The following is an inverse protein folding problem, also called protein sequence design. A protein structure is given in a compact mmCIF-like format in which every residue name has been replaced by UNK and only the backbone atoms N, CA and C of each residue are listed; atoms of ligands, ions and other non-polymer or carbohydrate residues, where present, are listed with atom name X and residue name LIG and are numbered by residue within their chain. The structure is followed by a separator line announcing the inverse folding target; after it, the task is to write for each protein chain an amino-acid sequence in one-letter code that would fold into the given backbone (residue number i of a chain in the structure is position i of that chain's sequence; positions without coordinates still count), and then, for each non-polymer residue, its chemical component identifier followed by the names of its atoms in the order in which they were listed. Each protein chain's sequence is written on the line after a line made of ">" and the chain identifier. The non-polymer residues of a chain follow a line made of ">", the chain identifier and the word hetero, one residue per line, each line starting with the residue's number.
data_IF_190990735782
#
_entry.id   IF_190990735782
#
_cell.length_a   1.000
_cell.length_b   1.000
_cell.length_c   1.000
_cell.angle_alpha   90.00
_cell.angle_beta   90.00
_cell.angle_gamma   90.00
#
_symmetry.space_group_name_H-M   'P 1'
#
loop_
_entity.id
_entity.type
_entity.pdbx_description
1 polymer ?
#
# COMPACT_ATOMS: atom_id res chain seq x y z
N UNK A 1 17.75 15.89 -42.48
CA UNK A 1 16.17 15.46 -42.40
C UNK A 1 15.28 16.18 -41.39
N UNK A 2 14.91 17.46 -41.96
CA UNK A 2 14.28 18.17 -40.87
C UNK A 2 12.95 17.80 -40.23
N UNK A 3 12.49 17.16 -39.33
CA UNK A 3 11.40 16.78 -39.06
C UNK A 3 10.31 18.37 -38.55
N UNK A 4 9.00 18.29 -39.02
CA UNK A 4 8.86 19.99 -38.54
C UNK A 4 7.72 19.21 -36.83
N UNK A 5 8.21 20.84 -36.25
CA UNK A 5 7.65 20.91 -35.14
C UNK A 5 6.00 21.06 -34.99
N UNK A 6 5.37 19.98 -34.21
CA UNK A 6 3.78 20.36 -34.28
C UNK A 6 3.21 21.01 -32.90
N UNK A 7 2.68 21.87 -32.80
CA UNK A 7 2.26 22.94 -31.72
C UNK A 7 1.59 22.27 -30.73
N UNK A 8 1.54 22.50 -29.47
CA UNK A 8 0.78 21.88 -28.60
C UNK A 8 -0.35 22.99 -28.66
N UNK A 9 -1.38 21.93 -28.61
CA UNK A 9 -2.92 23.49 -28.51
C UNK A 9 -3.21 22.94 -27.05
N UNK A 10 -3.03 23.52 -26.03
CA UNK A 10 -3.92 23.80 -25.07
C UNK A 10 -5.21 24.04 -24.86
N UNK A 11 -6.35 23.31 -25.00
CA UNK A 11 -7.68 23.20 -24.60
C UNK A 11 -7.81 23.74 -23.06
N UNK A 12 -8.16 25.16 -23.22
CA UNK A 12 -9.05 25.49 -21.93
C UNK A 12 -10.01 24.61 -21.25
N UNK A 13 -10.33 24.67 -20.21
CA UNK A 13 -11.25 24.00 -19.61
C UNK A 13 -12.84 24.72 -19.55
N UNK A 14 -12.74 26.19 -20.57
CA UNK A 14 -14.05 27.03 -20.55
C UNK A 14 -14.69 26.61 -21.85
N UNK A 15 -14.51 25.96 -22.38
CA UNK A 15 -15.41 25.62 -24.17
C UNK A 15 -15.96 24.79 -24.18
N UNK A 16 -16.67 23.80 -22.89
CA UNK A 16 -17.41 22.65 -22.80
C UNK A 16 -19.15 23.37 -22.45
N UNK A 17 -19.04 24.56 -22.12
CA UNK A 17 -20.47 24.87 -21.84
C UNK A 17 -21.07 25.93 -23.26
N UNK A 18 -21.56 25.15 -24.50
CA UNK A 18 -22.24 26.30 -25.15
C UNK A 18 -22.48 25.82 -26.68
N UNK A 19 -22.96 24.62 -26.48
CA UNK A 19 -23.48 23.94 -27.63
C UNK A 19 -24.82 22.64 -27.00
N UNK A 20 -25.69 23.41 -26.56
CA UNK A 20 -26.73 22.37 -26.50
C UNK A 20 -28.09 23.59 -26.41
N UNK A 21 -28.28 24.48 -27.00
CA UNK A 21 -29.71 25.34 -27.59
C UNK A 21 -29.78 24.99 -29.30
N UNK A 22 -30.14 24.62 -29.70
CA UNK A 22 -31.40 24.95 -31.13
C UNK A 22 -31.82 23.94 -31.77
N UNK A 23 -32.48 23.10 -31.30
CA UNK A 23 -33.36 22.48 -32.19
C UNK A 23 -34.79 21.39 -31.84
N UNK A 24 -35.49 22.54 -31.38
CA UNK A 24 -37.25 22.04 -31.33
C UNK A 24 -38.16 22.46 -32.02
N UNK A 25 -38.28 22.17 -33.26
CA UNK A 25 -39.64 21.93 -34.07
C UNK A 25 -40.13 21.01 -34.87
N UNK A 26 -41.31 20.15 -35.08
CA UNK A 26 -42.63 19.63 -35.97
C UNK A 26 -41.78 18.58 -36.29
N UNK A 27 -42.27 17.22 -35.67
CA UNK A 27 -43.28 16.27 -36.79
C UNK A 27 -44.21 15.81 -35.50
N UNK A 28 -45.36 16.03 -35.63
CA UNK A 28 -45.79 14.79 -35.56
C UNK A 28 -46.37 13.83 -36.30
N UNK A 29 -46.28 12.68 -35.49
CA UNK A 29 -46.56 11.82 -36.39
C UNK A 29 -46.30 10.33 -34.79
N UNK A 30 -47.79 10.17 -35.22
CA UNK A 30 -47.99 9.12 -34.46
C UNK A 30 -47.44 8.10 -34.21
N UNK A 31 -46.45 7.47 -33.90
CA UNK A 31 -46.24 6.12 -34.34
C UNK A 31 -46.73 5.76 -32.73
N UNK A 32 -47.30 4.51 -33.07
CA UNK A 32 -47.54 3.66 -31.91
C UNK A 32 -46.58 2.99 -31.42
N UNK A 33 -46.17 2.97 -30.18
CA UNK A 33 -45.08 2.86 -29.26
C UNK A 33 -45.96 1.44 -29.01
N UNK A 34 -45.43 0.41 -29.99
CA UNK A 34 -45.32 -0.99 -29.55
C UNK A 34 -44.33 -0.97 -27.88
N UNK A 35 -44.63 -1.50 -26.91
CA UNK A 35 -44.07 -1.33 -25.46
C UNK A 35 -43.10 -2.65 -25.87
N UNK A 36 -42.03 -2.47 -26.10
CA UNK A 36 -40.85 -3.30 -25.95
C UNK A 36 -41.12 -3.65 -24.78
N UNK A 37 -40.76 -5.33 -25.29
CA UNK A 37 -40.69 -6.48 -24.07
C UNK A 37 -39.79 -6.12 -22.79
N UNK A 38 -40.68 -5.79 -21.67
CA UNK A 38 -39.75 -5.66 -20.78
C UNK A 38 -38.70 -6.99 -20.57
N UNK A 39 -37.62 -6.95 -20.53
CA UNK A 39 -36.75 -7.93 -20.16
C UNK A 39 -37.43 -8.23 -18.65
N UNK A 40 -37.80 -9.39 -18.84
CA UNK A 40 -38.14 -9.58 -17.68
C UNK A 40 -37.07 -10.12 -16.41
N UNK A 41 -36.69 -9.64 -15.28
CA UNK A 41 -35.75 -9.75 -14.58
C UNK A 41 -35.59 -11.33 -14.32
N UNK A 42 -34.35 -10.82 -15.18
CA UNK A 42 -33.80 -12.38 -15.29
C UNK A 42 -33.73 -12.86 -14.04
N UNK A 43 -34.44 -13.81 -13.12
CA UNK A 43 -34.28 -14.74 -12.03
C UNK A 43 -33.08 -14.74 -11.29
N UNK A 44 -32.44 -13.47 -10.65
CA UNK A 44 -30.88 -13.82 -9.71
C UNK A 44 -31.25 -14.83 -8.89
N UNK A 45 -31.98 -15.58 -9.29
CA UNK A 45 -32.58 -16.55 -7.83
C UNK A 45 -30.95 -18.00 -8.23
N UNK A 46 -29.99 -17.69 -7.79
CA UNK A 46 -28.66 -19.10 -8.10
C UNK A 46 -27.58 -18.74 -7.91
N UNK A 47 -26.76 -17.39 -8.12
CA UNK A 47 -25.51 -16.75 -7.96
C UNK A 47 -25.74 -16.18 -6.56
N UNK A 48 -25.18 -17.02 -5.52
CA UNK A 48 -24.58 -16.46 -4.32
C UNK A 48 -23.38 -15.22 -4.71
N UNK A 49 -23.47 -14.15 -4.09
CA UNK A 49 -22.52 -12.95 -4.45
C UNK A 49 -21.52 -13.69 -3.40
N UNK A 50 -20.02 -12.77 -4.02
CA UNK A 50 -19.12 -13.86 -3.80
C UNK A 50 -18.75 -12.52 -2.12
N UNK A 51 -18.35 -13.04 -1.14
CA UNK A 51 -17.80 -12.41 -0.26
C UNK A 51 -16.64 -12.29 -0.14
N UNK A 52 -15.72 -11.11 0.09
CA UNK A 52 -14.54 -10.47 0.14
C UNK A 52 -14.58 -10.00 1.74
N UNK A 53 -13.95 -10.32 2.64
CA UNK A 53 -13.51 -9.73 4.05
C UNK A 53 -12.41 -8.99 4.09
N UNK A 54 -12.73 -7.57 4.44
CA UNK A 54 -11.53 -6.65 4.96
C UNK A 54 -11.00 -6.68 6.05
N UNK A 55 -10.29 -7.00 7.10
CA UNK A 55 -10.06 -6.88 8.10
C UNK A 55 -8.95 -5.48 8.56
N UNK A 56 -9.58 -4.72 9.39
CA UNK A 56 -8.87 -3.25 9.18
C UNK A 56 -8.52 -2.87 10.77
N UNK A 57 -7.26 -3.06 10.93
CA UNK A 57 -6.38 -2.33 11.70
C UNK A 57 -7.26 -1.00 12.15
N UNK A 58 -7.42 -0.78 13.32
CA UNK A 58 -8.28 0.48 14.10
C UNK A 58 -6.87 1.18 15.13
N UNK A 59 -5.89 0.23 15.67
CA UNK A 59 -4.75 0.90 16.27
C UNK A 59 -4.52 2.31 15.70
N UNK A 60 -3.94 3.12 16.95
CA UNK A 60 -3.54 4.62 16.60
C UNK A 60 -2.35 4.69 15.66
N UNK A 61 -1.35 3.81 15.55
CA UNK A 61 -0.46 3.81 14.38
C UNK A 61 -0.98 3.51 12.75
N UNK A 62 -1.86 2.47 13.05
CA UNK A 62 -2.59 2.40 11.79
C UNK A 62 -3.90 2.67 11.22
N UNK A 63 -4.71 3.28 11.93
CA UNK A 63 -5.78 4.09 11.41
C UNK A 63 -5.87 4.71 10.30
N UNK A 64 -5.01 5.58 10.21
CA UNK A 64 -4.34 6.31 8.87
C UNK A 64 -4.82 5.74 7.96
N UNK A 65 -3.72 4.92 7.55
CA UNK A 65 -3.37 3.94 6.56
C UNK A 65 -3.79 2.82 5.61
N UNK A 66 -4.65 2.47 7.29
CA UNK A 66 -5.90 1.19 6.96
C UNK A 66 -7.33 2.10 6.92
N UNK A 67 -7.78 3.46 6.87
CA UNK A 67 -8.60 4.20 6.35
C UNK A 67 -8.56 4.64 4.81
N UNK A 68 -7.46 5.16 4.37
CA UNK A 68 -6.53 5.23 2.85
C UNK A 68 -7.23 3.81 2.25
N UNK A 69 -6.40 2.71 2.55
CA UNK A 69 -5.83 1.39 1.99
C UNK A 69 -7.83 1.09 1.61
N UNK A 70 -8.96 1.59 2.76
CA UNK A 70 -10.27 0.72 2.86
C UNK A 70 -10.95 1.35 1.49
N UNK A 71 -10.56 3.18 1.40
CA UNK A 71 -11.59 3.62 0.73
C UNK A 71 -11.30 3.28 -0.70
N UNK A 72 -9.50 2.68 -0.66
CA UNK A 72 -9.22 2.40 -2.24
C UNK A 72 -9.85 0.97 -2.37
N UNK A 73 -9.90 0.53 -1.39
CA UNK A 73 -10.62 -1.27 -1.67
C UNK A 73 -11.85 -0.86 -1.92
N UNK A 74 -12.74 -0.18 -0.90
CA UNK A 74 -14.47 -0.10 -1.51
C UNK A 74 -14.30 0.44 -3.21
N UNK A 75 -13.36 1.59 -3.40
CA UNK A 75 -13.47 2.61 -4.56
C UNK A 75 -13.31 1.30 -6.17
N UNK A 76 -12.15 0.23 -5.64
CA UNK A 76 -11.87 -0.64 -6.49
C UNK A 76 -12.65 -2.09 -6.94
N UNK A 77 -13.43 -2.33 -5.75
CA UNK A 77 -14.88 -3.67 -5.70
C UNK A 77 -16.51 -2.55 -6.24
N UNK A 78 -16.46 -1.23 -6.54
CA UNK A 78 -17.50 -0.34 -6.60
C UNK A 78 -17.25 -0.97 -8.16
N UNK A 79 -15.76 -0.11 -8.72
CA UNK A 79 -15.99 -0.49 -10.51
C UNK A 79 -15.44 -1.62 -10.73
N UNK A 80 -15.06 -3.10 -9.93
CA UNK A 80 -15.10 -3.95 -10.65
C UNK A 80 -16.66 -4.75 -10.99
N UNK A 81 -17.31 -4.59 -9.53
CA UNK A 81 -18.70 -4.72 -9.72
C UNK A 81 -19.99 -4.31 -11.02
N UNK A 82 -19.62 -2.60 -11.07
CA UNK A 82 -19.81 -2.03 -12.40
C UNK A 82 -19.51 -2.95 -13.99
N UNK A 83 -18.56 -3.33 -13.80
CA UNK A 83 -17.88 -4.08 -15.10
C UNK A 83 -18.54 -5.65 -15.04
N UNK A 84 -19.39 -5.89 -14.16
CA UNK A 84 -20.15 -6.81 -14.04
C UNK A 84 -19.73 -8.13 -13.17
N UNK A 85 -18.76 -8.08 -12.53
CA UNK A 85 -18.48 -8.51 -10.69
C UNK A 85 -16.91 -9.44 -11.30
N UNK A 86 -16.98 -10.37 -11.09
CA UNK A 86 -16.23 -11.58 -11.08
C UNK A 86 -17.07 -12.83 -11.73
N UNK A 87 -16.67 -12.80 -13.10
CA UNK A 87 -17.56 -13.78 -13.52
C UNK A 87 -18.62 -13.59 -13.83
N UNK A 88 -19.51 -13.02 -13.86
CA UNK A 88 -21.08 -12.52 -13.92
C UNK A 88 -21.26 -11.98 -12.76
N UNK A 89 -20.62 -12.42 -11.36
CA UNK A 89 -21.02 -12.35 -9.66
C UNK A 89 -20.62 -11.14 -9.28
N UNK A 90 -21.44 -10.60 -8.57
CA UNK A 90 -21.49 -9.53 -7.90
C UNK A 90 -20.40 -9.97 -6.35
N UNK A 91 -19.49 -8.58 -6.05
CA UNK A 91 -18.67 -8.91 -4.77
C UNK A 91 -19.35 -7.88 -4.25
N UNK A 92 -19.40 -8.73 -2.40
CA UNK A 92 -19.69 -7.96 -1.52
C UNK A 92 -18.66 -7.65 -0.58
N UNK A 93 -18.35 -6.49 -0.56
CA UNK A 93 -16.97 -6.32 0.29
C UNK A 93 -17.74 -5.62 1.91
N UNK A 94 -17.29 -6.76 2.77
CA UNK A 94 -17.32 -7.04 4.03
C UNK A 94 -16.35 -6.39 4.74
N UNK A 95 -16.36 -5.46 5.20
CA UNK A 95 -15.43 -4.64 6.32
C UNK A 95 -15.81 -5.17 7.99
N UNK A 96 -14.68 -5.94 8.51
CA UNK A 96 -14.37 -6.66 9.99
C UNK A 96 -13.26 -5.81 10.61
N UNK A 97 -13.40 -4.92 11.63
CA UNK A 97 -12.47 -3.86 12.43
C UNK A 97 -11.83 -4.81 13.53
N UNK A 98 -10.66 -4.62 14.03
CA UNK A 98 -10.18 -5.05 14.97
C UNK A 98 -9.20 -4.12 15.99
N UNK A 99 -8.80 -4.11 17.01
CA UNK A 99 -8.23 -3.01 17.63
C UNK A 99 -6.42 -3.62 17.55
N UNK A 100 -6.10 -4.67 17.33
CA UNK A 100 -5.08 -5.05 16.66
C UNK A 100 -4.11 -6.02 17.87
N UNK A 101 -5.34 -6.24 18.90
CA UNK A 101 -4.92 -7.25 19.50
C UNK A 101 -4.93 -8.82 19.66
N UNK A 102 -3.83 -9.57 19.97
CA UNK A 102 -4.59 -10.76 19.22
C UNK A 102 -5.86 -12.05 19.20
N UNK A 103 -6.46 -11.07 20.43
CA UNK A 103 -7.65 -11.51 20.72
C UNK A 103 -8.74 -11.30 20.02
N UNK A 104 -8.62 -9.54 19.59
CA UNK A 104 -9.54 -9.16 18.54
C UNK A 104 -9.36 -9.28 17.11
N UNK A 105 -7.80 -9.55 17.03
CA UNK A 105 -7.45 -10.06 15.50
C UNK A 105 -8.42 -11.49 15.44
N UNK A 106 -7.93 -12.44 16.17
CA UNK A 106 -8.57 -13.56 16.11
C UNK A 106 -10.27 -13.77 16.20
N UNK A 107 -11.37 -13.03 17.03
CA UNK A 107 -12.78 -12.60 16.64
C UNK A 107 -12.83 -12.12 15.01
N UNK A 108 -11.99 -11.10 14.95
CA UNK A 108 -12.48 -10.50 13.12
C UNK A 108 -12.15 -11.87 12.31
N UNK A 109 -11.31 -12.29 12.22
CA UNK A 109 -10.86 -13.54 11.76
C UNK A 109 -12.07 -14.45 12.02
N UNK A 110 -12.68 -14.89 12.73
CA UNK A 110 -13.66 -15.97 13.10
C UNK A 110 -14.50 -15.57 12.28
N UNK A 111 -14.95 -14.31 12.93
CA UNK A 111 -15.90 -13.23 11.89
C UNK A 111 -16.05 -13.60 9.92
N UNK A 112 -14.84 -13.34 9.57
CA UNK A 112 -14.93 -13.72 8.16
C UNK A 112 -15.26 -15.22 8.08
N UNK A 113 -14.24 -16.40 8.63
CA UNK A 113 -15.10 -17.53 8.40
C UNK A 113 -16.48 -17.79 8.49
N UNK A 114 -17.26 -16.83 9.40
CA UNK A 114 -18.84 -16.93 9.98
C UNK A 114 -19.56 -16.33 8.34
N UNK A 115 -18.91 -15.68 7.88
CA UNK A 115 -19.68 -15.14 6.73
C UNK A 115 -19.76 -16.06 5.14
N UNK A 116 -20.68 -16.52 5.59
CA UNK A 116 -22.12 -17.04 4.45
C UNK A 116 -20.82 -16.67 2.69
N UNK A 117 -20.92 -17.63 1.99
CA UNK A 117 -20.29 -17.20 0.76
C UNK A 117 -18.67 -16.42 0.58
N UNK A 118 -17.86 -16.26 2.01
CA UNK A 118 -17.31 -15.44 2.13
C UNK A 118 -15.82 -16.37 1.58
N UNK A 119 -15.10 -16.03 0.36
CA UNK A 119 -13.67 -16.84 -0.25
C UNK A 119 -12.56 -16.23 -0.14
N UNK A 120 -12.16 -14.80 0.49
CA UNK A 120 -11.18 -14.30 0.35
C UNK A 120 -11.21 -13.44 1.98
N UNK A 121 -10.50 -13.00 2.76
CA UNK A 121 -9.64 -11.85 2.94
C UNK A 121 -8.52 -11.03 2.09
N UNK A 122 -9.04 -9.80 2.06
CA UNK A 122 -8.58 -8.52 0.87
C UNK A 122 -7.84 -7.57 1.82
N UNK A 123 -6.50 -8.14 2.02
CA UNK A 123 -5.73 -7.15 2.40
C UNK A 123 -5.72 -6.89 4.00
N UNK A 124 -4.69 -7.01 4.64
CA UNK A 124 -4.92 -6.01 5.65
C UNK A 124 -3.39 -4.97 6.09
N UNK A 125 -3.61 -3.92 6.66
CA UNK A 125 -2.66 -2.73 6.89
C UNK A 125 -1.87 -3.00 8.09
N UNK A 126 -0.75 -2.77 8.17
CA UNK A 126 -0.08 -3.08 9.57
C UNK A 126 0.70 -4.26 9.81
N UNK A 127 1.97 -4.59 9.77
CA UNK A 127 2.71 -6.06 9.45
C UNK A 127 2.35 -6.84 10.70
N UNK A 128 1.83 -5.81 11.92
CA UNK A 128 1.48 -7.23 12.83
C UNK A 128 0.28 -7.63 13.05
N UNK A 129 -0.78 -6.92 12.16
CA UNK A 129 -1.93 -7.39 11.92
C UNK A 129 -2.05 -8.43 10.75
N UNK A 130 -1.43 -8.53 9.68
CA UNK A 130 -1.33 -8.99 8.72
C UNK A 130 -0.44 -10.51 8.98
N UNK A 131 0.28 -10.43 9.53
CA UNK A 131 1.59 -11.37 10.10
C UNK A 131 0.85 -12.46 10.98
N UNK A 132 -0.49 -11.71 11.80
CA UNK A 132 -1.02 -12.29 12.67
C UNK A 132 -2.53 -13.30 12.11
N UNK A 133 -2.80 -12.66 11.13
CA UNK A 133 -3.70 -13.22 10.16
C UNK A 133 -3.39 -14.24 9.06
N UNK A 134 -2.14 -14.04 8.53
CA UNK A 134 -1.52 -15.41 7.83
C UNK A 134 -1.13 -16.00 8.67
N UNK A 135 -0.82 -16.24 10.01
CA UNK A 135 -0.55 -17.24 10.89
C UNK A 135 -1.50 -18.60 11.58
N UNK A 136 -2.72 -17.21 11.54
CA UNK A 136 -4.25 -18.02 12.31
C UNK A 136 -4.66 -19.01 10.84
N UNK A 137 -3.99 -18.44 9.49
CA UNK A 137 -4.68 -19.38 7.91
C UNK A 137 -3.86 -20.46 8.52
N UNK A 138 -2.53 -19.84 8.67
CA UNK A 138 -1.73 -21.21 8.57
C UNK A 138 -1.80 -22.23 9.44
N UNK A 139 -2.23 -21.99 10.18
CA UNK A 139 -2.67 -23.08 11.83
C UNK A 139 -3.18 -24.50 11.34
N UNK A 140 -2.66 -25.00 12.21
CA UNK A 140 -3.36 -27.09 11.72
C UNK A 140 -4.97 -27.10 12.09
N UNK A 141 -5.50 -25.82 12.96
CA UNK A 141 -6.78 -26.42 13.29
C UNK A 141 -7.73 -25.52 12.12
N UNK A 142 -7.60 -25.07 10.58
CA UNK A 142 -8.18 -25.11 10.09
C UNK A 142 -8.32 -25.92 8.75
N UNK A 143 -9.28 -26.50 8.56
CA UNK A 143 -9.65 -26.93 7.64
C UNK A 143 -9.67 -26.65 5.87
N UNK A 144 -9.98 -25.29 6.05
CA UNK A 144 -9.97 -24.53 4.80
C UNK A 144 -9.80 -23.18 4.99
N UNK A 145 -8.61 -22.86 5.06
CA UNK A 145 -8.33 -21.44 5.06
C UNK A 145 -8.98 -20.78 3.79
N UNK A 146 -9.03 -19.50 4.06
CA UNK A 146 -9.57 -18.40 3.11
C UNK A 146 -8.57 -17.90 1.92
N UNK A 147 -8.90 -17.88 1.27
CA UNK A 147 -7.72 -17.19 0.77
C UNK A 147 -6.70 -15.60 1.31
N UNK A 148 -5.81 -15.49 1.52
CA UNK A 148 -5.50 -14.28 1.62
C UNK A 148 -4.87 -13.35 0.70
N UNK A 149 -5.35 -12.27 0.30
CA UNK A 149 -4.80 -11.14 -0.78
C UNK A 149 -4.47 -10.22 -0.55
N UNK A 150 -3.05 -10.31 -0.83
CA UNK A 150 -2.69 -8.83 -1.00
C UNK A 150 -2.02 -8.12 0.45
N UNK A 151 -1.84 -9.32 1.87
CA UNK A 151 -1.48 -8.62 3.02
C UNK A 151 -0.43 -7.69 2.89
N UNK A 152 -0.09 -6.73 4.19
CA UNK A 152 0.81 -5.65 3.89
C UNK A 152 2.30 -6.11 5.19
N UNK A 153 3.35 -7.30 4.59
CA UNK A 153 4.00 -8.07 5.52
C UNK A 153 5.49 -7.51 4.91
N UNK A 154 5.90 -7.36 6.23
CA UNK A 154 7.29 -6.84 5.88
C UNK A 154 8.46 -8.09 5.77
N UNK A 155 7.86 -9.04 6.11
CA UNK A 155 9.16 -10.49 5.68
C UNK A 155 7.94 -11.23 4.71
N UNK A 156 8.76 -11.56 3.74
CA UNK A 156 8.25 -12.51 2.82
C UNK A 156 7.39 -13.96 3.48
N UNK A 157 6.11 -14.84 3.19
CA UNK A 157 5.61 -15.66 3.73
C UNK A 157 6.37 -16.93 3.68
N UNK A 158 6.19 -17.50 4.61
CA UNK A 158 7.20 -19.32 4.84
C UNK A 158 6.33 -20.21 3.64
N UNK A 159 7.13 -21.34 3.07
CA UNK A 159 6.58 -22.17 2.16
C UNK A 159 5.12 -22.63 2.61
N UNK A 160 4.71 -22.66 3.99
CA UNK A 160 3.74 -23.23 4.60
C UNK A 160 2.45 -22.38 4.61
N UNK A 161 3.07 -20.66 4.35
CA UNK A 161 2.20 -19.82 4.42
C UNK A 161 1.55 -19.61 2.96
N UNK A 162 2.60 -19.70 1.74
CA UNK A 162 2.19 -19.26 0.55
C UNK A 162 0.91 -20.43 -0.01
N UNK A 163 0.63 -20.83 0.78
CA UNK A 163 -0.51 -22.27 0.05
C UNK A 163 -1.72 -21.40 -0.04
N UNK A 164 -2.29 -20.37 0.80
CA UNK A 164 -3.36 -19.14 1.09
C UNK A 164 -3.37 -17.62 0.83
N UNK A 165 -1.76 -17.69 0.77
CA UNK A 165 -1.35 -16.39 0.98
C UNK A 165 -0.38 -15.58 -0.82
N UNK A 166 -1.42 -14.64 -1.21
CA UNK A 166 -0.93 -14.31 -2.38
C UNK A 166 -0.10 -12.72 -2.14
N UNK A 167 0.76 -12.58 -1.76
CA UNK A 167 1.64 -11.50 -1.79
C UNK A 167 1.66 -10.38 -2.89
N UNK A 168 1.17 -9.16 -2.92
CA UNK A 168 1.12 -7.92 -3.74
C UNK A 168 2.32 -6.77 -3.31
N UNK A 169 2.22 -6.71 -2.59
CA UNK A 169 3.57 -5.59 -1.64
C UNK A 169 4.68 -6.25 -1.76
N UNK A 170 5.57 -5.82 -2.27
CA UNK A 170 7.15 -5.67 -1.97
C UNK A 170 7.23 -5.87 -0.31
N UNK A 171 8.41 -6.88 0.43
CA UNK A 171 8.71 -7.15 1.37
C UNK A 171 10.22 -5.82 1.83
N UNK A 172 10.03 -6.03 3.02
CA UNK A 172 11.44 -5.23 3.29
C UNK A 172 12.41 -5.15 2.71
N UNK A 173 13.04 -6.94 1.84
CA UNK A 173 14.09 -6.77 1.70
C UNK A 173 14.34 -6.41 -0.01
N UNK A 174 13.17 -6.28 -0.38
CA UNK A 174 13.09 -5.95 -1.92
C UNK A 174 13.18 -4.92 -1.93
N UNK A 175 12.28 -3.95 -0.63
CA UNK A 175 12.51 -2.59 -1.10
C UNK A 175 13.60 -1.75 -1.00
N UNK A 176 14.65 -2.56 0.15
CA UNK A 176 15.97 -1.98 0.87
C UNK A 176 16.47 -2.31 -0.79
N UNK A 177 16.76 -3.45 -1.06
CA UNK A 177 17.39 -3.92 -2.72
C UNK A 177 17.27 -2.92 -3.46
N UNK A 178 16.28 -2.56 -3.91
CA UNK A 178 15.20 -1.51 -4.61
C UNK A 178 16.12 -0.07 -4.61
N UNK A 179 16.25 0.30 -3.31
CA UNK A 179 16.49 1.58 -2.63
C UNK A 179 18.03 1.72 -3.03
N UNK A 180 18.71 0.92 -2.26
CA UNK A 180 20.91 0.76 -2.52
C UNK A 180 20.45 0.60 -3.86
N UNK A 181 20.02 -0.69 -5.25
CA UNK A 181 19.82 -0.58 -6.43
C UNK A 181 20.05 0.82 -6.90
N UNK A 182 19.31 1.84 -6.87
CA UNK A 182 18.43 2.93 -6.89
C UNK A 182 19.67 3.84 -7.26
N UNK A 183 20.47 4.13 -5.95
CA UNK A 183 21.39 4.88 -5.61
C UNK A 183 22.68 4.70 -6.09
N UNK A 184 22.91 3.09 -5.97
CA UNK A 184 24.27 2.58 -6.83
C UNK A 184 23.97 3.05 -8.65
N UNK A 185 22.75 2.72 -9.51
CA UNK A 185 22.98 3.32 -10.32
C UNK A 185 22.55 4.91 -10.64
N UNK A 186 22.57 5.84 -9.64
CA UNK A 186 22.88 7.13 -9.45
C UNK A 186 24.41 7.21 -9.30
N UNK A 187 24.99 6.69 -9.18
CA UNK A 187 27.02 6.85 -9.02
C UNK A 187 26.85 6.81 -7.66
N UNK A 188 25.96 6.33 -6.27
CA UNK A 188 26.03 6.85 -5.24
C UNK A 188 27.25 6.02 -4.93
N UNK A 189 28.30 6.13 -4.30
CA UNK A 189 29.15 5.40 -3.34
C UNK A 189 29.31 4.89 -2.04
N UNK A 190 28.44 5.39 -1.16
CA UNK A 190 28.04 5.44 0.06
C UNK A 190 26.74 6.12 0.36
N UNK A 191 26.36 5.02 1.67
CA UNK A 191 24.83 5.48 1.95
C UNK A 191 25.08 5.51 3.52
N UNK A 192 24.64 6.31 4.56
CA UNK A 192 24.16 6.12 6.06
C UNK A 192 22.97 5.23 5.94
N UNK A 193 22.75 4.26 6.87
CA UNK A 193 21.95 3.59 7.00
C UNK A 193 21.24 4.01 8.29
N UNK A 194 20.33 3.87 9.10
CA UNK A 194 19.75 3.90 10.21
C UNK A 194 18.29 3.12 10.35
N UNK A 195 18.69 2.41 11.61
CA UNK A 195 17.30 1.58 11.54
C UNK A 195 16.61 2.26 12.86
N UNK A 196 15.16 2.15 12.88
CA UNK A 196 14.64 2.72 14.01
C UNK A 196 14.66 2.17 15.79
N UNK A 197 14.91 0.71 15.37
CA UNK A 197 14.70 0.11 16.30
C UNK A 197 15.72 -1.03 16.59
N UNK A 198 16.38 -1.41 17.82
CA UNK A 198 18.01 -2.66 18.11
C UNK A 198 17.62 -3.97 17.33
N UNK A 199 15.72 -4.15 17.51
CA UNK A 199 15.14 -5.09 16.75
C UNK A 199 15.17 -5.38 15.34
N UNK A 200 14.98 -4.34 14.79
CA UNK A 200 14.40 -3.33 13.38
C UNK A 200 15.95 -4.00 12.53
N UNK A 201 16.96 -3.48 13.33
CA UNK A 201 18.26 -3.70 13.19
C UNK A 201 19.13 -4.77 13.07
N UNK A 202 18.81 -5.89 14.08
CA UNK A 202 18.87 -6.92 14.44
C UNK A 202 18.39 -7.95 13.00
N UNK A 203 17.45 -7.84 12.69
CA UNK A 203 16.47 -8.58 11.62
C UNK A 203 17.24 -7.59 10.01
N UNK A 204 17.50 -6.53 9.65
CA UNK A 204 17.83 -6.09 8.46
C UNK A 204 19.40 -5.82 7.91
N UNK A 205 20.10 -5.72 8.81
CA UNK A 205 21.62 -4.91 8.74
C UNK A 205 22.30 -6.28 7.78
N UNK A 206 22.65 -7.07 8.33
CA UNK A 206 23.43 -8.31 7.31
C UNK A 206 22.76 -8.51 5.93
N UNK A 207 21.19 -8.06 5.60
CA UNK A 207 20.97 -7.89 4.52
C UNK A 207 21.27 -6.81 3.81
N UNK A 208 21.12 -5.67 4.29
CA UNK A 208 21.48 -4.43 3.94
C UNK A 208 22.87 -4.00 3.71
N UNK A 209 24.10 -5.08 4.55
CA UNK A 209 25.29 -4.18 4.54
C UNK A 209 25.60 -5.83 2.73
N UNK A 210 24.84 -6.88 2.74
CA UNK A 210 24.79 -7.42 1.69
C UNK A 210 24.99 -7.11 0.65
N UNK A 211 23.73 -6.17 0.37
CA UNK A 211 22.87 -5.41 -0.33
C UNK A 211 23.71 -4.46 -1.40
N UNK A 212 24.35 -3.92 -0.49
CA UNK A 212 25.20 -2.92 -0.53
C UNK A 212 26.48 -3.31 -1.11
N UNK A 213 27.43 -3.94 -0.72
CA UNK A 213 28.56 -4.94 -1.23
C UNK A 213 28.15 -5.48 -2.54
N UNK A 214 27.38 -6.13 -2.49
CA UNK A 214 27.26 -6.43 -4.23
C UNK A 214 26.86 -5.32 -5.65
N UNK A 215 26.70 -4.36 -4.83
CA UNK A 215 26.38 -3.19 -5.95
C UNK A 215 27.99 -2.30 -5.47
N UNK A 216 29.18 -2.57 -5.03
CA UNK A 216 29.99 -1.76 -5.08
C UNK A 216 29.56 -0.32 -4.05
N UNK A 217 28.57 -0.30 -3.29
CA UNK A 217 28.24 0.42 -2.85
C UNK A 217 28.50 0.24 -0.79
N UNK A 218 29.17 1.52 -0.04
CA UNK A 218 29.37 1.28 1.31
C UNK A 218 28.34 1.84 2.06
N UNK A 219 27.84 1.06 2.58
CA UNK A 219 26.58 1.46 3.97
C UNK A 219 27.18 1.17 5.49
N UNK A 220 27.20 2.51 5.57
CA UNK A 220 27.43 2.70 7.39
C UNK A 220 25.93 3.03 7.82
N UNK A 221 26.51 2.17 8.87
CA UNK A 221 25.23 2.27 9.99
C UNK A 221 25.59 3.33 10.96
N UNK A 222 24.74 3.96 11.13
CA UNK A 222 24.34 5.06 11.51
C UNK A 222 23.71 4.59 13.53
N UNK A 223 24.03 5.22 14.55
CA UNK A 223 23.82 4.53 15.97
C UNK A 223 21.95 5.52 15.55
N UNK A 224 21.53 4.40 16.70
CA UNK A 224 20.10 3.84 16.70
C UNK A 224 19.63 5.75 17.68
N UNK A 225 18.39 6.25 17.26
CA UNK A 225 18.04 7.51 17.47
C UNK A 225 17.78 7.33 19.10
N UNK A 226 18.14 8.06 19.95
CA UNK A 226 17.67 7.70 21.40
C UNK A 226 18.61 6.73 22.07
N UNK A 227 19.98 6.27 21.77
CA UNK A 227 20.98 5.06 22.38
C UNK A 227 21.57 5.92 23.24
N UNK A 228 21.62 7.32 23.54
CA UNK A 228 22.33 7.63 24.77
C UNK A 228 24.00 8.45 24.53
N UNK A 229 23.96 8.46 22.80
CA UNK A 229 25.58 8.60 21.97
C UNK A 229 24.87 10.00 21.79
N UNK A 230 26.03 10.83 21.09
CA UNK A 230 26.06 11.78 20.32
C UNK A 230 24.99 11.70 19.41
N UNK A 231 24.05 12.54 19.39
CA UNK A 231 22.74 13.05 18.74
C UNK A 231 23.06 12.01 17.37
N UNK A 232 22.38 10.58 17.03
CA UNK A 232 22.48 9.81 15.78
C UNK A 232 22.03 10.97 14.76
N UNK A 233 21.59 12.14 15.10
CA UNK A 233 21.52 13.38 14.19
C UNK A 233 22.96 14.15 13.59
N UNK A 234 23.61 13.68 13.80
CA UNK A 234 25.13 14.17 13.41
C UNK A 234 25.58 13.61 12.32
N UNK A 235 25.33 13.94 11.10
CA UNK A 235 26.22 13.42 10.04
C UNK A 235 27.65 13.23 10.20
N UNK A 236 28.60 12.27 10.85
CA UNK A 236 30.23 13.07 11.23
C UNK A 236 30.57 12.47 9.98
N UNK A 237 30.42 12.07 9.01
CA UNK A 237 31.19 11.79 7.76
C UNK A 237 30.33 12.83 7.10
N UNK A 238 31.15 13.62 6.02
CA UNK A 238 30.19 15.07 4.92
C UNK A 238 30.24 14.69 3.94
N UNK A 239 30.58 13.25 3.37
CA UNK A 239 30.46 11.86 2.04
C UNK A 239 28.95 11.47 2.44
N UNK A 240 28.14 11.38 3.39
CA UNK A 240 26.98 11.04 3.68
C UNK A 240 25.79 11.78 3.46
N UNK A 241 25.22 12.10 2.10
CA UNK A 241 24.54 12.86 1.70
C UNK A 241 22.99 12.20 1.64
N UNK A 242 23.12 10.78 1.77
CA UNK A 242 21.79 10.01 1.65
C UNK A 242 21.70 8.89 2.90
N UNK A 243 20.73 8.71 3.35
CA UNK A 243 20.39 8.21 4.68
C UNK A 243 19.17 6.70 3.92
N UNK A 244 19.35 5.89 4.16
CA UNK A 244 18.39 4.68 4.56
C UNK A 244 17.78 4.52 5.65
N UNK A 245 16.57 4.95 5.66
CA UNK A 245 15.71 4.75 7.39
C UNK A 245 14.68 3.63 7.12
N UNK A 246 15.40 2.94 7.86
CA UNK A 246 14.47 1.30 8.10
C UNK A 246 13.58 1.61 9.33
N UNK A 247 12.10 1.37 8.99
CA UNK A 247 11.35 2.18 10.63
C UNK A 247 10.07 2.58 10.37
N UNK A 248 9.03 3.03 11.00
CA UNK A 248 7.62 3.41 10.67
C UNK A 248 8.25 5.10 10.19
N UNK A 249 6.94 5.52 10.79
CA UNK A 249 6.29 7.05 10.76
C UNK A 249 6.90 7.38 11.84
N UNK A 250 6.34 7.08 13.33
CA UNK A 250 6.83 7.93 14.63
C UNK A 250 8.32 8.11 14.27
N UNK A 251 9.11 6.91 14.03
CA UNK A 251 10.66 6.73 14.16
C UNK A 251 11.05 7.78 13.23
N UNK A 252 10.47 7.82 12.18
CA UNK A 252 11.59 8.90 10.93
C UNK A 252 11.00 10.11 11.44
N UNK A 253 10.00 10.39 12.06
CA UNK A 253 9.75 11.79 12.55
C UNK A 253 10.63 12.41 13.77
N UNK A 254 10.69 11.49 14.60
CA UNK A 254 11.67 11.43 15.72
C UNK A 254 13.21 12.01 15.38
N UNK A 255 13.58 10.78 14.19
CA UNK A 255 14.77 10.84 13.37
C UNK A 255 15.04 12.25 12.79
N UNK A 256 14.22 12.50 11.99
CA UNK A 256 14.44 13.90 10.66
C UNK A 256 13.86 14.96 11.76
N UNK A 257 13.41 15.23 12.78
CA UNK A 257 13.27 16.45 13.87
C UNK A 257 14.82 16.70 14.59
N UNK A 258 15.39 15.95 14.75
CA UNK A 258 16.92 15.92 15.37
C UNK A 258 17.91 15.64 14.21
N UNK A 259 17.75 15.49 13.26
CA UNK A 259 18.49 15.66 12.17
C UNK A 259 19.35 16.95 12.01
N UNK A 260 20.49 16.58 11.87
CA UNK A 260 21.32 18.02 11.63
C UNK A 260 22.00 17.90 10.42
N UNK A 261 21.62 18.36 9.24
CA UNK A 261 22.73 18.48 8.49
C UNK A 261 23.78 19.47 8.19
N UNK A 262 25.04 18.85 7.80
CA UNK A 262 26.12 20.01 7.26
C UNK A 262 26.05 21.53 7.57
N UNK A 263 26.71 22.53 7.14
CA UNK A 263 26.29 23.40 6.80
C UNK A 263 26.48 23.32 5.14
N UNK A 264 25.54 23.98 3.89
CA UNK A 264 26.19 23.95 2.94
C UNK A 264 25.76 22.61 1.76
N UNK A 265 25.30 21.40 2.99
CA UNK A 265 25.32 20.22 2.14
C UNK A 265 23.24 19.85 2.13
N UNK A 266 22.61 19.19 1.53
CA UNK A 266 21.57 19.01 1.53
C UNK A 266 21.71 17.16 2.00
N UNK A 267 20.68 16.66 2.88
CA UNK A 267 20.61 15.82 3.08
C UNK A 267 19.15 14.85 3.08
N UNK A 268 19.26 13.67 2.03
CA UNK A 268 18.31 12.96 1.64
C UNK A 268 18.00 11.91 2.41
N UNK A 269 16.91 11.82 3.06
CA UNK A 269 16.06 10.47 3.62
C UNK A 269 15.67 9.46 3.04
N UNK A 270 15.48 7.98 2.59
CA UNK A 270 14.96 7.61 2.01
C UNK A 270 13.95 6.61 2.37
N UNK A 271 13.01 6.52 3.27
CA UNK A 271 12.30 5.64 3.58
C UNK A 271 11.58 4.32 2.80
N UNK A 272 11.59 3.63 3.68
CA UNK A 272 11.08 2.28 3.05
C UNK A 272 9.17 2.56 2.79
N UNK A 273 8.32 1.92 2.48
CA UNK A 273 7.22 2.21 2.38
C UNK A 273 5.91 2.06 3.54
N UNK A 274 6.71 1.56 5.08
CA UNK A 274 5.88 2.12 5.68
C UNK A 274 5.31 3.30 6.90
N UNK A 275 6.36 4.47 6.08
CA UNK A 275 5.89 5.59 6.44
C UNK A 275 4.86 6.37 5.77
N UNK A 276 4.00 6.87 6.50
CA UNK A 276 3.00 7.61 5.65
C UNK A 276 3.34 8.57 4.91
N UNK A 277 2.58 8.82 3.44
CA UNK A 277 3.30 9.71 2.54
C UNK A 277 2.97 10.83 3.25
N UNK A 278 1.65 11.38 3.56
CA UNK A 278 1.33 12.78 4.29
C UNK A 278 2.22 13.34 5.40
N UNK A 279 2.84 12.71 5.97
CA UNK A 279 4.12 12.90 6.73
C UNK A 279 4.80 13.64 6.33
N UNK A 280 5.35 12.42 5.22
CA UNK A 280 6.41 13.05 4.14
C UNK A 280 6.36 14.16 3.04
N UNK A 281 5.28 14.34 3.12
CA UNK A 281 4.81 15.66 2.83
C UNK A 281 4.73 16.80 3.65
N UNK A 282 4.68 16.53 4.82
CA UNK A 282 4.57 17.83 5.88
C UNK A 282 6.51 17.78 5.94
N UNK A 283 7.48 16.70 6.21
CA UNK A 283 8.51 17.12 6.20
C UNK A 283 9.46 17.68 5.62
N UNK A 284 8.85 17.30 4.01
CA UNK A 284 9.53 17.88 2.90
C UNK A 284 9.59 19.30 2.39
N UNK A 285 9.69 20.11 3.60
CA UNK A 285 9.96 21.34 3.47
C UNK A 285 11.17 21.56 4.45
N UNK A 286 11.64 21.36 5.13
CA UNK A 286 12.75 21.31 5.43
C UNK A 286 14.13 21.84 5.63
#
# INVERSE_FOLDING_TARGET
>A
MYLPDCPAASLNRRQWIGWTAAASAMMAGEAMAQPLPASAPRNAEGERSLVVAQIVDLTFSQQDVSRDFLVGSRSAWQDLNARGGVRGRAVQHVTLETDGTPAGLKAAWQAAHRQTGCVALSGCVGNTAAAGLVALQSSADVASPLAMVAPWLHNAVTDAQAEATFEVFPDHQLQIAHAIKTHASLGVKQIGVVFATAQVQQQSQAYVLQAARNLDLQAQILPLPGAGGPAASQLTNPSQTIILFVGGTPELHAFTSNLVAPPGRQCFVVALADVNLQVLAQMGGM
#
